data_IF_166479899983
#
_entry.id   IF_166479899983
#
_cell.length_a   1.000
_cell.length_b   1.000
_cell.length_c   1.000
_cell.angle_alpha   90.00
_cell.angle_beta   90.00
_cell.angle_gamma   90.00
#
_symmetry.space_group_name_H-M   'P 1'
#
loop_
_entity.id
_entity.type
_entity.pdbx_description
1 polymer ?
#
# COMPACT_ATOMS: atom_id res chain seq x y z
N UNK A 1 1.63 13.76 15.80
CA UNK A 1 1.86 12.29 15.10
C UNK A 1 1.11 11.43 15.83
N UNK A 2 0.46 10.55 15.10
CA UNK A 2 -0.45 9.51 16.22
C UNK A 2 -0.31 8.04 15.45
N UNK A 3 -1.09 6.84 16.36
CA UNK A 3 -0.54 5.62 16.47
C UNK A 3 -1.76 5.03 15.34
N UNK A 4 -1.64 4.40 14.52
CA UNK A 4 -2.95 3.83 13.88
C UNK A 4 -3.30 2.82 14.13
N UNK A 5 -2.63 1.97 14.91
CA UNK A 5 -2.71 0.91 15.62
C UNK A 5 -3.86 1.20 16.40
N UNK A 6 -3.95 2.12 16.76
CA UNK A 6 -5.32 2.86 18.05
C UNK A 6 -6.75 3.16 17.47
N UNK A 7 -7.69 2.39 17.93
CA UNK A 7 -9.07 2.79 17.15
C UNK A 7 -9.55 3.70 16.67
N UNK A 8 -9.32 4.88 18.04
CA UNK A 8 -9.79 5.99 17.71
C UNK A 8 -8.86 6.95 16.88
N UNK A 9 -7.75 6.85 16.43
CA UNK A 9 -6.50 7.35 15.65
C UNK A 9 -7.32 8.02 14.15
N UNK A 10 -7.94 7.44 13.39
CA UNK A 10 -8.32 8.08 12.60
C UNK A 10 -9.77 9.32 12.79
N UNK A 11 -10.25 9.00 13.62
CA UNK A 11 -11.23 9.88 14.11
C UNK A 11 -10.42 11.43 14.97
N UNK A 12 -9.32 10.95 15.51
CA UNK A 12 -9.22 12.01 16.18
C UNK A 12 -8.01 12.71 14.96
N UNK A 13 -7.28 12.06 13.78
CA UNK A 13 -6.71 12.72 13.01
C UNK A 13 -8.08 13.58 12.10
N UNK A 14 -9.05 12.98 11.69
CA UNK A 14 -9.89 14.06 11.54
C UNK A 14 -10.62 15.25 12.13
N UNK A 15 -11.10 14.87 13.24
CA UNK A 15 -11.34 16.25 14.21
C UNK A 15 -10.37 16.90 14.59
N UNK A 16 -8.92 16.81 14.29
CA UNK A 16 -7.96 17.48 14.15
C UNK A 16 -7.57 18.61 13.02
N UNK A 17 -7.92 18.28 11.72
CA UNK A 17 -8.16 19.22 11.04
C UNK A 17 -9.66 19.57 10.43
N UNK A 18 -10.26 19.13 11.65
CA UNK A 18 -11.66 20.15 11.57
C UNK A 18 -11.17 21.37 12.25
N UNK A 19 -10.64 20.81 13.52
CA UNK A 19 -10.46 21.97 14.32
C UNK A 19 -9.40 23.03 14.00
N UNK A 20 -8.44 22.67 13.29
CA UNK A 20 -8.21 23.40 12.47
C UNK A 20 -8.42 24.13 11.40
N UNK A 21 -9.59 23.69 11.08
CA UNK A 21 -10.30 24.64 9.46
C UNK A 21 -9.33 24.39 8.35
N UNK A 22 -9.08 22.77 8.63
CA UNK A 22 -7.81 22.48 7.21
C UNK A 22 -9.14 22.06 5.69
N UNK A 23 -8.91 22.15 4.81
CA UNK A 23 -9.40 21.60 3.58
C UNK A 23 -8.16 20.31 3.33
N UNK A 24 -8.85 19.35 3.32
CA UNK A 24 -8.46 18.42 2.55
C UNK A 24 -8.15 17.96 1.44
N UNK A 25 -7.74 18.51 0.37
CA UNK A 25 -7.90 17.98 -1.10
C UNK A 25 -7.05 16.51 -1.68
N UNK A 26 -6.60 16.77 -0.72
CA UNK A 26 -5.49 15.12 -0.99
C UNK A 26 -5.06 14.54 0.23
N UNK A 27 -5.56 13.18 0.17
CA UNK A 27 -5.40 12.44 1.27
C UNK A 27 -4.37 11.32 0.86
N UNK A 28 -3.34 10.98 1.84
CA UNK A 28 -2.22 10.08 1.16
C UNK A 28 -2.47 9.10 2.88
N UNK A 29 -3.07 7.69 2.20
CA UNK A 29 -2.68 6.71 3.28
C UNK A 29 -1.34 5.96 2.44
N UNK A 30 -0.49 6.18 3.31
CA UNK A 30 0.72 5.66 3.23
C UNK A 30 1.38 4.67 4.60
N UNK A 31 0.84 4.82 5.78
CA UNK A 31 1.61 4.21 7.25
C UNK A 31 1.28 2.80 7.11
N UNK A 32 2.43 2.08 6.83
CA UNK A 32 2.51 0.56 7.13
C UNK A 32 4.03 0.22 7.39
N UNK A 33 3.87 -0.83 7.88
CA UNK A 33 5.53 -2.01 7.84
C UNK A 33 4.74 -3.14 7.79
N UNK A 34 6.02 -4.07 7.93
CA UNK A 34 6.26 -5.77 7.45
C UNK A 34 6.17 -6.42 9.10
N UNK A 35 5.51 -7.37 8.96
CA UNK A 35 6.44 -8.44 10.34
C UNK A 35 7.31 -9.36 9.89
N UNK A 36 8.20 -9.40 10.46
CA UNK A 36 9.68 -10.40 10.47
C UNK A 36 9.20 -11.73 10.65
N UNK A 37 8.76 -11.79 11.89
CA UNK A 37 8.60 -13.47 12.64
C UNK A 37 7.31 -14.08 11.93
N UNK A 38 7.86 -15.39 11.37
CA UNK A 38 6.62 -16.40 11.13
C UNK A 38 5.38 -16.24 11.75
N UNK A 39 4.21 -16.26 10.95
CA UNK A 39 2.67 -16.61 10.90
C UNK A 39 2.51 -17.36 12.67
N UNK A 40 3.12 -18.67 12.76
CA UNK A 40 2.32 -19.21 13.43
C UNK A 40 3.33 -18.35 15.47
N UNK A 41 4.70 -17.87 14.75
CA UNK A 41 5.20 -17.13 16.38
C UNK A 41 4.67 -15.78 16.60
N UNK A 42 3.61 -14.77 15.73
CA UNK A 42 3.32 -14.12 15.87
C UNK A 42 1.77 -13.80 17.12
N UNK A 43 1.72 -13.06 17.72
CA UNK A 43 0.67 -12.94 18.55
C UNK A 43 -0.48 -12.31 17.09
N UNK A 44 -1.84 -12.51 17.92
CA UNK A 44 -3.43 -12.12 17.76
C UNK A 44 -3.21 -10.82 17.34
N UNK A 45 -2.55 -10.26 18.86
CA UNK A 45 -2.81 -8.83 19.03
C UNK A 45 -1.90 -8.21 17.69
N UNK A 46 -0.60 -8.58 17.33
CA UNK A 46 0.57 -8.20 16.54
C UNK A 46 -0.44 -8.35 14.68
N UNK A 47 -1.25 -9.60 14.81
CA UNK A 47 -1.97 -9.27 13.17
C UNK A 47 -3.35 -8.46 13.09
N UNK A 48 -3.67 -8.50 14.68
CA UNK A 48 -4.70 -7.20 14.23
C UNK A 48 -4.27 -6.18 14.17
N UNK A 49 -3.16 -5.11 14.83
CA UNK A 49 -2.59 -4.19 14.79
C UNK A 49 -2.25 -3.90 13.13
N UNK A 50 -1.72 -4.82 12.75
CA UNK A 50 -1.08 -5.10 11.28
C UNK A 50 -2.28 -4.76 10.31
N UNK A 51 -3.72 -5.63 10.65
CA UNK A 51 -4.68 -5.03 9.56
C UNK A 51 -5.68 -3.93 9.64
N UNK A 52 -5.18 -3.54 11.36
CA UNK A 52 -5.37 -2.07 11.46
C UNK A 52 -4.68 -0.92 10.59
N UNK A 53 -3.60 -0.89 10.71
CA UNK A 53 -2.87 -0.39 10.33
C UNK A 53 -2.75 -0.32 8.55
N UNK A 54 -2.42 -1.28 7.86
CA UNK A 54 -2.74 -1.41 6.64
C UNK A 54 -3.95 -1.46 5.77
N UNK A 55 -4.72 -1.86 6.89
CA UNK A 55 -6.45 -1.74 6.18
C UNK A 55 -7.51 -1.38 6.76
N UNK A 56 -7.75 -0.91 8.22
CA UNK A 56 -9.11 -0.40 8.59
C UNK A 56 -8.65 0.65 8.65
N UNK A 57 -7.65 1.41 9.16
CA UNK A 57 -7.57 2.71 9.02
C UNK A 57 -7.52 3.86 8.13
N UNK A 58 -7.19 2.91 6.89
CA UNK A 58 -7.32 3.05 5.58
C UNK A 58 -8.57 3.91 5.47
N UNK A 59 -9.45 2.64 5.51
CA UNK A 59 -11.37 2.30 5.27
C UNK A 59 -11.94 3.78 6.19
N UNK A 60 -11.22 3.60 7.32
CA UNK A 60 -11.83 4.73 8.33
C UNK A 60 -11.58 6.74 7.68
N UNK A 61 -10.07 6.26 8.04
CA UNK A 61 -9.72 8.04 6.98
C UNK A 61 -10.53 8.24 5.96
N UNK A 62 -10.70 7.11 5.26
CA UNK A 62 -10.96 7.43 3.51
C UNK A 62 -12.95 7.68 3.53
N UNK A 63 -13.27 7.15 5.17
CA UNK A 63 -14.39 7.04 5.03
C UNK A 63 -15.07 8.85 5.57
N UNK A 64 -14.14 8.78 6.37
CA UNK A 64 -14.54 10.54 7.59
C UNK A 64 -14.25 11.52 6.47
N UNK A 65 -12.58 11.28 5.53
CA UNK A 65 -12.65 12.43 4.82
C UNK A 65 -13.62 12.54 3.22
N UNK A 66 -14.40 11.82 3.13
CA UNK A 66 -15.06 11.99 1.14
C UNK A 66 -15.91 12.69 2.04
N UNK A 67 -16.84 12.81 2.81
CA UNK A 67 -18.45 13.65 2.93
C UNK A 67 -17.60 15.19 2.65
N UNK A 68 -16.94 15.77 3.40
CA UNK A 68 -15.86 16.90 3.28
C UNK A 68 -15.43 17.21 1.55
N UNK A 69 -14.93 16.40 1.10
CA UNK A 69 -14.42 16.37 -0.39
C UNK A 69 -15.62 16.39 -1.07
N UNK A 70 -16.60 15.89 -0.95
CA UNK A 70 -17.91 15.56 -1.94
C UNK A 70 -18.26 17.42 -1.83
N UNK A 71 -18.72 18.01 -0.43
CA UNK A 71 -19.14 19.31 -0.59
C UNK A 71 -17.87 20.54 -1.09
N UNK A 72 -16.98 19.74 -1.23
CA UNK A 72 -15.50 21.19 -1.69
C UNK A 72 -15.62 20.89 -3.55
N UNK A 73 -16.26 20.16 -3.77
CA UNK A 73 -16.22 19.87 -5.29
C UNK A 73 -15.36 19.01 -5.91
N UNK A 74 -14.57 18.26 -5.41
CA UNK A 74 -14.05 16.81 -5.22
C UNK A 74 -13.23 16.50 -4.53
N UNK A 75 -11.70 15.42 -4.49
CA UNK A 75 -10.65 15.69 -3.62
C UNK A 75 -10.12 13.73 -4.20
N UNK A 76 -8.31 13.89 -4.00
CA UNK A 76 -7.32 13.08 -4.33
C UNK A 76 -7.48 11.92 -2.98
N UNK A 77 -7.59 10.52 -3.11
CA UNK A 77 -7.14 10.07 -2.18
C UNK A 77 -5.82 9.09 -2.77
N UNK A 78 -4.76 8.81 -1.96
CA UNK A 78 -3.68 8.00 -2.52
C UNK A 78 -3.88 6.85 -1.39
N UNK A 79 -3.67 5.55 -1.54
CA UNK A 79 -3.54 4.43 -1.28
C UNK A 79 -2.10 3.77 -1.53
N UNK A 80 -0.92 3.93 -0.70
CA UNK A 80 0.03 3.57 -0.52
C UNK A 80 -0.15 2.03 -0.49
N UNK A 81 -0.13 1.14 -1.64
CA UNK A 81 -0.15 -0.67 -2.04
C UNK A 81 0.87 -1.24 -2.03
N UNK A 82 1.51 -2.19 -2.46
CA UNK A 82 2.47 -2.76 -3.13
C UNK A 82 2.45 -3.45 -4.14
N UNK A 83 3.53 -3.82 -4.96
CA UNK A 83 3.65 -4.97 -6.12
C UNK A 83 3.26 -6.32 -5.72
N UNK A 84 3.18 -6.27 -4.16
CA UNK A 84 3.15 -7.96 -3.60
C UNK A 84 1.80 -8.12 -4.31
N UNK A 85 0.36 -7.07 -4.33
CA UNK A 85 -0.87 -7.20 -4.29
C UNK A 85 -1.09 -7.91 -5.71
N UNK A 86 -0.30 -8.55 -6.84
CA UNK A 86 -0.15 -8.72 -7.90
C UNK A 86 0.68 -10.35 -8.34
N UNK A 87 1.66 -10.41 -6.66
CA UNK A 87 2.00 -11.59 -6.63
C UNK A 87 1.67 -12.77 -6.09
N UNK A 88 2.35 -14.12 -6.29
CA UNK A 88 1.69 -15.07 -5.34
C UNK A 88 1.94 -14.92 -3.67
N UNK A 89 1.39 -15.82 -2.89
CA UNK A 89 0.99 -15.66 -2.13
C UNK A 89 2.79 -15.90 -1.45
N UNK A 90 2.68 -15.35 -0.21
CA UNK A 90 4.00 -15.53 -0.10
C UNK A 90 4.39 -16.14 1.67
N UNK A 91 5.34 -17.03 1.46
CA UNK A 91 5.72 -17.87 2.79
C UNK A 91 5.74 -16.71 3.83
N UNK A 92 6.07 -15.89 3.63
CA UNK A 92 6.48 -14.77 4.88
C UNK A 92 5.46 -14.20 4.72
N UNK A 93 5.22 -13.28 5.78
CA UNK A 93 3.73 -12.33 5.83
C UNK A 93 2.71 -12.69 5.36
N UNK A 94 2.16 -13.83 5.96
CA UNK A 94 0.63 -14.28 4.58
C UNK A 94 -0.49 -13.14 4.37
N UNK A 95 -0.51 -12.06 5.47
CA UNK A 95 -1.59 -10.94 5.42
C UNK A 95 -0.73 -9.78 4.49
N UNK A 96 0.13 -9.89 3.91
CA UNK A 96 0.89 -8.78 3.51
C UNK A 96 0.16 -8.60 2.04
N UNK A 97 0.38 -9.27 1.27
CA UNK A 97 0.16 -9.68 -0.11
C UNK A 97 -1.88 -9.63 -0.14
N UNK A 98 -2.38 -10.14 0.64
CA UNK A 98 -3.92 -10.03 0.66
C UNK A 98 -4.27 -8.63 0.64
N UNK A 99 -3.94 -7.94 2.32
CA UNK A 99 -4.60 -7.15 2.83
C UNK A 99 -3.80 -5.69 1.49
N UNK A 100 -3.04 -5.77 0.69
CA UNK A 100 -2.35 -4.72 -0.33
C UNK A 100 -3.60 -5.04 -1.35
N UNK A 101 -3.65 -6.47 -1.50
CA UNK A 101 -4.71 -6.48 -2.87
C UNK A 101 -6.04 -5.68 -2.58
N UNK A 102 -6.66 -6.18 -1.21
CA UNK A 102 -7.67 -5.53 -0.41
C UNK A 102 -7.42 -4.11 -1.04
N UNK A 103 -6.66 -3.66 -0.52
CA UNK A 103 -6.64 -1.58 -0.79
C UNK A 103 -6.42 -1.92 -1.85
N UNK A 104 -6.36 -2.22 -3.05
CA UNK A 104 -6.26 -2.05 -4.56
C UNK A 104 -7.51 -2.42 -4.82
N UNK A 105 -8.54 -2.74 -4.47
CA UNK A 105 -9.66 -3.26 -4.62
C UNK A 105 -10.34 -2.32 -4.25
N UNK A 106 -10.48 -1.77 -3.06
CA UNK A 106 -10.61 -0.76 -2.22
C UNK A 106 -10.62 0.46 -3.07
N UNK A 107 -9.46 0.97 -3.61
CA UNK A 107 -9.31 2.23 -4.14
C UNK A 107 -10.36 1.79 -5.79
N UNK A 108 -10.17 1.26 -6.23
CA UNK A 108 -11.01 0.98 -7.39
C UNK A 108 -12.81 0.68 -6.83
N UNK A 109 -12.79 0.43 -6.03
CA UNK A 109 -14.54 0.60 -5.81
C UNK A 109 -15.14 1.85 -5.18
N UNK A 110 -13.61 2.70 -4.66
CA UNK A 110 -13.91 4.47 -4.48
C UNK A 110 -14.09 5.39 -6.12
N UNK A 111 -13.04 4.54 -6.95
CA UNK A 111 -13.25 5.69 -8.01
C UNK A 111 -14.83 4.90 -9.15
N UNK A 112 -15.11 3.44 -8.55
CA UNK A 112 -16.45 3.77 -9.60
C UNK A 112 -17.77 4.45 -8.34
N UNK A 113 -17.71 4.75 -7.23
CA UNK A 113 -19.06 5.23 -7.02
C UNK A 113 -18.22 6.90 -6.43
N UNK A 114 -17.29 7.20 -6.67
CA UNK A 114 -17.17 8.50 -6.27
C UNK A 114 -16.41 9.58 -7.35
N UNK A 115 -16.22 8.85 -8.75
CA UNK A 115 -15.34 10.03 -9.28
C UNK A 115 -16.43 10.80 -10.14
N UNK A 116 -17.81 10.34 -10.16
CA UNK A 116 -18.58 11.30 -10.59
C UNK A 116 -18.94 12.33 -10.06
N UNK A 117 -18.79 12.29 -8.69
CA UNK A 117 -18.61 13.71 -7.45
C UNK A 117 -17.24 14.23 -7.38
N UNK A 118 -16.45 14.24 -8.53
CA UNK A 118 -14.78 14.74 -8.50
C UNK A 118 -13.87 14.07 -7.47
N UNK A 119 -14.05 12.63 -6.99
CA UNK A 119 -13.39 12.63 -6.29
C UNK A 119 -12.71 10.84 -7.13
N UNK A 120 -11.15 10.92 -7.21
CA UNK A 120 -10.51 9.67 -7.33
C UNK A 120 -9.33 9.09 -6.65
N UNK A 121 -9.75 7.91 -6.34
CA UNK A 121 -8.12 7.22 -5.64
C UNK A 121 -7.30 6.46 -6.74
N UNK A 122 -6.24 6.81 -6.54
CA UNK A 122 -4.83 6.20 -6.78
C UNK A 122 -4.41 5.02 -5.72
N UNK A 123 -4.40 3.82 -6.56
CA UNK A 123 -3.80 2.65 -5.36
C UNK A 123 -2.13 2.72 -6.25
N UNK A 124 -1.60 2.99 -5.09
CA UNK A 124 0.35 3.57 -5.32
C UNK A 124 0.41 1.90 -5.58
N UNK A 125 1.66 1.16 -6.19
CA UNK A 125 2.05 -0.13 -6.31
C UNK A 125 3.65 -0.38 -6.15
N UNK A 126 4.23 0.22 -5.56
CA UNK A 126 5.92 0.54 -5.31
C UNK A 126 6.57 -0.86 -5.47
N UNK A 127 7.71 -1.04 -5.77
CA UNK A 127 8.34 -2.37 -5.44
C UNK A 127 9.18 -2.30 -4.48
N UNK A 128 10.72 -2.54 -4.43
CA UNK A 128 11.57 -2.60 -3.80
C UNK A 128 12.12 -0.88 -3.92
N UNK A 129 12.32 -0.37 -2.58
CA UNK A 129 12.35 1.38 -2.42
C UNK A 129 13.29 1.38 -1.38
N UNK A 130 14.17 2.51 -1.30
CA UNK A 130 15.26 2.50 0.00
C UNK A 130 14.34 3.55 0.54
N UNK A 131 14.00 3.21 1.23
CA UNK A 131 13.37 3.37 2.62
C UNK A 131 13.26 3.48 3.93
N UNK A 132 13.24 3.74 5.11
CA UNK A 132 12.89 2.94 6.64
C UNK A 132 11.81 1.91 6.64
N UNK A 133 11.17 1.35 6.12
CA UNK A 133 10.30 0.50 5.63
C UNK A 133 10.88 -0.87 6.03
N UNK A 134 11.95 -1.19 5.61
CA UNK A 134 12.86 -2.52 5.20
C UNK A 134 13.53 -2.92 6.55
N UNK A 135 14.20 -1.21 7.35
CA UNK A 135 14.63 -0.91 8.84
C UNK A 135 13.77 -1.47 10.22
N UNK A 136 12.43 -0.58 9.97
CA UNK A 136 11.67 -0.57 10.89
C UNK A 136 10.97 -2.46 10.16
N UNK A 137 10.44 -2.99 9.46
CA UNK A 137 9.86 -4.03 9.31
C UNK A 137 10.92 -5.50 9.48
N UNK A 138 12.27 -4.60 9.94
CA UNK A 138 13.35 -6.16 9.91
C UNK A 138 13.50 -6.72 9.11
N UNK A 139 13.40 -6.31 8.01
CA UNK A 139 13.95 -7.50 6.63
C UNK A 139 15.33 -6.70 5.53
N UNK A 140 15.46 -5.82 6.38
CA UNK A 140 16.58 -5.43 5.77
C UNK A 140 17.73 -6.11 4.73
N UNK A 141 18.26 -7.64 5.41
CA UNK A 141 19.22 -8.42 5.17
C UNK A 141 18.03 -8.94 3.69
N UNK A 142 17.20 -9.45 3.40
CA UNK A 142 16.63 -9.43 2.30
C UNK A 142 16.73 -8.77 0.98
N UNK A 143 16.58 -7.00 1.46
CA UNK A 143 16.51 -5.96 1.08
C UNK A 143 17.95 -6.01 0.24
N UNK A 144 18.81 -6.27 1.04
CA UNK A 144 20.36 -6.26 0.22
C UNK A 144 20.66 -7.26 -0.67
N UNK A 145 19.85 -8.27 -0.72
CA UNK A 145 19.82 -9.51 -1.60
C UNK A 145 19.08 -9.31 -2.78
N UNK A 146 18.21 -7.71 -2.92
CA UNK A 146 17.71 -7.90 -4.34
C UNK A 146 18.45 -7.38 -4.97
N UNK A 147 18.70 -7.44 -6.56
CA UNK A 147 18.73 -6.91 -7.49
C UNK A 147 18.94 -5.71 -7.63
N UNK A 148 19.97 -5.20 -7.49
CA UNK A 148 20.26 -3.63 -7.75
C UNK A 148 19.33 -2.68 -8.79
N UNK A 149 18.79 -3.23 -9.93
CA UNK A 149 18.13 -2.36 -11.04
C UNK A 149 16.59 -2.89 -10.75
N UNK A 150 16.60 -3.48 -9.31
CA UNK A 150 14.90 -3.77 -8.66
C UNK A 150 14.72 -3.04 -7.42
N UNK A 151 15.97 -1.74 -7.61
CA UNK A 151 16.14 -1.17 -6.26
C UNK A 151 16.13 0.31 -6.80
N UNK A 152 15.24 1.32 -5.65
CA UNK A 152 14.53 2.63 -6.52
C UNK A 152 14.47 3.42 -5.41
N UNK A 153 15.15 5.24 -5.69
CA UNK A 153 15.00 6.01 -5.09
C UNK A 153 13.58 6.25 -4.25
N UNK A 154 13.69 6.75 -3.17
CA UNK A 154 12.28 6.89 -2.63
C UNK A 154 11.42 8.82 -3.46
N UNK A 155 12.41 9.33 -3.81
CA UNK A 155 11.97 10.69 -4.15
C UNK A 155 11.32 10.02 -5.62
N UNK A 156 12.04 9.06 -6.32
CA UNK A 156 12.11 8.88 -7.70
C UNK A 156 9.96 8.27 -7.79
N UNK A 157 9.92 7.41 -6.77
CA UNK A 157 8.96 6.58 -6.41
C UNK A 157 7.56 7.29 -5.67
N UNK A 158 7.97 8.62 -5.41
CA UNK A 158 6.82 9.61 -4.64
C UNK A 158 6.86 10.57 -5.67
N UNK A 159 7.64 10.81 -6.25
CA UNK A 159 6.99 11.78 -7.89
C UNK A 159 5.95 11.18 -8.49
N UNK A 160 6.53 9.94 -9.04
CA UNK A 160 5.38 9.62 -9.82
C UNK A 160 4.45 8.66 -9.42
N UNK A 161 3.87 8.96 -8.01
CA UNK A 161 2.97 8.30 -7.15
C UNK A 161 1.96 9.70 -7.13
N UNK A 162 2.91 10.66 -6.77
CA UNK A 162 1.79 12.11 -6.58
C UNK A 162 1.57 12.49 -7.87
N UNK A 163 2.21 12.74 -9.10
CA UNK A 163 1.64 12.77 -10.57
C UNK A 163 0.51 11.82 -10.84
N UNK A 164 0.85 10.59 -10.97
CA UNK A 164 -0.31 9.74 -11.20
C UNK A 164 -1.99 9.97 -10.04
N UNK A 165 -1.26 9.96 -9.04
CA UNK A 165 -2.82 10.76 -8.19
C UNK A 165 -3.20 11.98 -8.31
N UNK A 166 -2.45 13.51 -8.86
CA UNK A 166 -2.90 14.29 -9.06
C UNK A 166 -3.62 14.59 -10.66
N UNK A 167 -2.88 13.43 -11.35
CA UNK A 167 -3.95 12.87 -12.91
C UNK A 167 -5.32 11.94 -12.53
N UNK A 168 -5.29 11.48 -11.37
CA UNK A 168 -6.82 10.84 -11.07
C UNK A 168 -6.82 9.44 -11.45
N UNK A 169 -5.35 9.06 -12.01
CA UNK A 169 -5.00 7.61 -12.24
C UNK A 169 -5.49 6.54 -11.39
N UNK A 170 -6.39 5.31 -11.61
CA UNK A 170 -6.50 4.47 -10.87
C UNK A 170 -5.31 3.48 -10.08
N UNK A 171 -4.87 3.23 -11.15
CA UNK A 171 -3.14 2.98 -10.34
C UNK A 171 -2.07 3.38 -11.05
N UNK A 172 -1.12 2.95 -9.89
CA UNK A 172 0.31 3.47 -10.59
C UNK A 172 1.16 2.42 -10.06
N UNK A 173 1.75 1.73 -10.95
CA UNK A 173 3.11 0.85 -10.58
C UNK A 173 4.09 2.04 -11.29
N UNK A 174 4.94 2.55 -10.11
CA UNK A 174 6.12 3.04 -10.41
C UNK A 174 6.87 2.48 -10.87
N UNK A 175 7.63 3.05 -11.94
CA UNK A 175 8.93 2.45 -12.53
C UNK A 175 8.51 1.64 -13.60
N UNK A 176 9.13 2.00 -14.92
CA UNK A 176 9.17 0.77 -16.48
C UNK A 176 9.27 -0.84 -15.53
N UNK A 177 10.48 -0.78 -15.06
CA UNK A 177 10.66 -2.35 -14.45
C UNK A 177 9.46 -2.98 -13.81
N UNK A 178 9.24 -2.44 -12.88
CA UNK A 178 7.76 -2.66 -11.94
C UNK A 178 6.09 -2.77 -12.87
N UNK A 179 6.09 -1.64 -13.73
CA UNK A 179 5.13 -1.86 -14.77
C UNK A 179 5.18 -3.32 -15.53
N UNK A 180 6.50 -3.59 -15.83
CA UNK A 180 6.61 -4.67 -16.95
C UNK A 180 6.53 -6.05 -15.74
N UNK A 181 7.32 -6.08 -14.94
CA UNK A 181 6.81 -6.67 -13.73
C UNK A 181 6.00 -6.97 -13.37
N UNK A 182 4.57 -6.37 -13.33
CA UNK A 182 3.00 -6.20 -12.96
C UNK A 182 2.55 -6.86 -14.09
N UNK A 183 3.05 -6.53 -15.09
CA UNK A 183 1.93 -7.15 -16.80
C UNK A 183 2.30 -8.52 -16.73
N UNK A 184 3.71 -8.96 -16.46
CA UNK A 184 3.65 -10.37 -16.19
C UNK A 184 3.16 -10.82 -15.21
N UNK A 185 3.09 -10.66 -13.84
CA UNK A 185 2.19 -11.12 -13.16
C UNK A 185 0.81 -11.25 -12.86
N UNK A 186 0.31 -10.78 -13.96
CA UNK A 186 -1.55 -10.49 -14.32
C UNK A 186 -1.21 -11.52 -15.55
N UNK A 187 -0.75 -11.84 -16.39
CA UNK A 187 -1.12 -12.76 -17.30
C UNK A 187 -0.32 -14.21 -17.34
N UNK A 188 0.86 -14.67 -16.81
CA UNK A 188 1.06 -15.83 -16.43
C UNK A 188 0.38 -16.53 -15.56
N UNK A 189 0.29 -17.89 -15.57
CA UNK A 189 -0.06 -18.74 -14.61
C UNK A 189 0.72 -18.86 -13.27
N UNK A 190 -0.26 -19.16 -12.31
CA UNK A 190 0.38 -18.91 -10.84
C UNK A 190 1.55 -20.14 -10.78
N UNK A 191 1.36 -21.36 -11.24
CA UNK A 191 2.69 -22.28 -11.40
C UNK A 191 4.03 -21.45 -12.38
N UNK A 192 4.04 -20.93 -12.78
CA UNK A 192 5.33 -20.56 -13.72
C UNK A 192 5.20 -19.23 -12.74
N UNK A 193 4.65 -18.31 -12.47
CA UNK A 193 5.02 -17.29 -11.00
C UNK A 193 5.89 -17.71 -10.11
N UNK A 194 5.10 -18.87 -9.27
CA UNK A 194 6.21 -19.57 -8.04
C UNK A 194 7.62 -20.01 -8.61
N UNK A 195 7.61 -20.64 -9.22
CA UNK A 195 9.10 -21.16 -9.98
C UNK A 195 9.81 -19.63 -10.42
N UNK A 196 9.42 -18.66 -11.54
CA UNK A 196 10.27 -17.38 -11.11
C UNK A 196 10.27 -16.61 -10.09
N UNK A 197 9.49 -16.83 -8.93
CA UNK A 197 9.51 -16.00 -7.62
C UNK A 197 10.46 -15.98 -6.96
N UNK A 198 10.67 -17.47 -6.55
CA UNK A 198 11.99 -18.01 -5.65
C UNK A 198 13.63 -17.44 -5.92
N UNK A 199 13.51 -17.38 -7.18
CA UNK A 199 14.51 -16.37 -8.04
C UNK A 199 15.20 -14.64 -7.69
N UNK A 200 13.44 -14.48 -7.49
CA UNK A 200 13.43 -13.11 -7.78
C UNK A 200 13.24 -12.11 -6.61
N UNK A 201 12.25 -12.89 -5.73
CA UNK A 201 12.58 -12.29 -4.17
C UNK A 201 12.88 -13.65 -3.40
N UNK A 202 14.19 -13.35 -2.77
CA UNK A 202 14.65 -14.70 -2.48
C UNK A 202 14.16 -14.77 -0.74
N UNK A 203 14.29 -15.77 0.08
CA UNK A 203 13.55 -15.99 1.39
C UNK A 203 12.03 -15.96 1.48
N UNK A 204 10.97 -15.09 0.37
CA UNK A 204 10.09 -14.72 0.00
C UNK A 204 9.01 -16.26 -0.01
N UNK A 205 9.46 -17.33 -0.79
CA UNK A 205 8.93 -18.58 -1.38
C UNK A 205 9.63 -19.41 -0.45
N UNK A 206 10.59 -19.52 0.45
CA UNK A 206 11.13 -20.50 0.97
C UNK A 206 10.58 -21.06 2.10
N UNK A 207 10.65 -22.36 2.14
CA UNK A 207 10.03 -22.86 3.47
C UNK A 207 11.41 -23.23 4.22
N UNK A 208 11.65 -22.68 5.77
CA UNK A 208 12.23 -22.76 6.38
C UNK A 208 11.35 -24.15 7.62
#
# INVERSE_FOLDING_TARGET
SMDLSKYEAPKEIFQFCQFKDYQVDLLVNNAGYGIKTSFHNTSIEDEENFIRVLGTSVIMLTKLFIPNMIKNGGGKIMIVSSVASFAAPSAIQPLYGPIKTFMNRFSDSININYKHKGITSTSVCPGFTVTGFHTASGVQEQMDRVPKFMVFSAERIAKEAVDATLAGKSLCVPTKTYKFLVFMLKNLPQSVLRLIGTGLAPGRYDRN
#
